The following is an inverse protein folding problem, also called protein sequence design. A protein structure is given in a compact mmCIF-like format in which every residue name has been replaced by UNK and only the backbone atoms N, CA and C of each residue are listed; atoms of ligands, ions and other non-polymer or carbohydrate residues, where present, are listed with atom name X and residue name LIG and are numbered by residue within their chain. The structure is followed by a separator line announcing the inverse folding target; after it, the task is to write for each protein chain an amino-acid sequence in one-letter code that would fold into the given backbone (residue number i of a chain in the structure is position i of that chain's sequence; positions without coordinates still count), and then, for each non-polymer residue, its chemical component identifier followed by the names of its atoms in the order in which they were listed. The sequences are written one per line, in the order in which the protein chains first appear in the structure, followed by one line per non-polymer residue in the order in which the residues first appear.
data_IF_379266927400
#
_entry.id   IF_379266927400
#
_cell.length_a   1.000
_cell.length_b   1.000
_cell.length_c   1.000
_cell.angle_alpha   90.00
_cell.angle_beta   90.00
_cell.angle_gamma   90.00
#
_symmetry.space_group_name_H-M   'P 1'
#
loop_
_entity.id
_entity.type
_entity.pdbx_description
1 polymer ?
#
# COMPACT_ATOMS: atom_id res chain seq x y z
N UNK A 1 -28.04 -1.12 2.28
CA UNK A 1 -27.74 0.51 2.00
C UNK A 1 -27.39 1.30 3.21
N UNK A 2 -26.62 2.42 2.93
CA UNK A 2 -26.19 2.65 4.17
C UNK A 2 -27.41 4.37 3.68
N UNK A 3 -27.89 4.65 5.06
CA UNK A 3 -28.64 6.07 4.69
C UNK A 3 -27.46 7.16 4.46
N UNK A 4 -27.99 7.93 3.14
CA UNK A 4 -26.76 8.59 2.79
C UNK A 4 -28.30 10.09 2.93
N UNK A 5 -27.78 11.12 3.22
CA UNK A 5 -28.99 12.59 3.53
C UNK A 5 -29.39 13.02 2.20
N UNK A 6 -30.66 13.39 1.84
CA UNK A 6 -30.63 13.38 0.68
C UNK A 6 -31.66 14.64 0.61
N UNK A 7 -31.43 15.67 1.80
CA UNK A 7 -32.07 17.12 1.71
C UNK A 7 -31.19 17.72 0.98
N UNK A 8 -31.23 19.61 0.25
CA UNK A 8 -31.19 20.41 0.34
C UNK A 8 -29.78 20.69 0.96
N UNK A 9 -30.07 20.75 1.97
CA UNK A 9 -28.89 21.56 2.91
C UNK A 9 -27.99 20.44 3.57
N UNK A 10 -28.19 19.24 3.21
CA UNK A 10 -27.39 18.09 3.61
C UNK A 10 -25.97 17.95 3.35
N UNK A 11 -25.17 18.98 2.37
CA UNK A 11 -23.54 19.10 1.71
C UNK A 11 -22.67 18.74 3.10
N UNK A 12 -22.88 19.33 4.05
CA UNK A 12 -21.67 19.06 5.22
C UNK A 12 -21.74 17.60 5.37
N UNK A 13 -22.57 16.74 5.79
CA UNK A 13 -22.79 15.44 6.68
C UNK A 13 -22.68 14.54 5.46
N UNK A 14 -23.03 14.76 4.05
CA UNK A 14 -22.49 13.71 2.72
C UNK A 14 -21.19 13.94 2.98
N UNK A 15 -20.31 15.38 2.87
CA UNK A 15 -18.89 14.93 2.65
C UNK A 15 -17.91 14.50 3.84
N UNK A 16 -18.65 14.71 5.09
CA UNK A 16 -17.79 14.48 5.78
C UNK A 16 -17.89 12.29 6.21
N UNK A 17 -18.73 11.62 5.39
CA UNK A 17 -19.24 10.71 5.10
C UNK A 17 -18.42 10.28 4.09
N UNK A 18 -18.18 10.89 3.23
CA UNK A 18 -17.79 10.87 2.34
C UNK A 18 -16.19 10.20 2.53
N UNK A 19 -15.54 11.25 3.63
CA UNK A 19 -14.28 11.18 4.24
C UNK A 19 -13.96 10.25 4.79
N UNK A 20 -14.78 10.00 5.94
CA UNK A 20 -14.60 9.04 6.35
C UNK A 20 -14.79 7.59 5.75
N UNK A 21 -15.52 7.25 4.53
CA UNK A 21 -15.40 5.73 3.71
C UNK A 21 -14.34 6.08 2.93
N UNK A 22 -13.67 7.19 2.61
CA UNK A 22 -12.35 7.42 2.14
C UNK A 22 -11.28 6.63 2.89
N UNK A 23 -10.99 6.73 3.91
CA UNK A 23 -9.99 6.06 4.78
C UNK A 23 -10.09 4.94 4.69
N UNK A 24 -11.26 3.92 4.16
CA UNK A 24 -11.35 2.68 4.36
C UNK A 24 -10.54 2.03 2.66
N UNK A 25 -10.44 2.74 2.09
CA UNK A 25 -9.47 2.24 0.89
C UNK A 25 -8.00 2.18 1.48
N UNK A 26 -7.59 0.99 0.90
CA UNK A 26 -6.46 0.76 1.23
C UNK A 26 -5.38 1.66 0.52
N UNK A 27 -5.33 1.79 -1.28
CA UNK A 27 -4.69 2.79 -1.62
C UNK A 27 -4.50 4.37 -1.11
N UNK A 28 -6.01 4.64 -0.69
CA UNK A 28 -6.11 6.14 0.06
C UNK A 28 -5.33 6.08 1.27
N UNK A 29 -5.37 5.25 2.21
CA UNK A 29 -4.53 5.24 3.45
C UNK A 29 -2.99 5.20 3.20
N UNK A 30 -2.36 4.38 2.08
CA UNK A 30 -1.05 4.23 1.53
C UNK A 30 -0.33 5.69 1.65
N UNK A 31 -0.67 5.95 0.23
CA UNK A 31 -0.96 7.58 -0.31
C UNK A 31 -0.48 8.49 0.59
N UNK A 32 -1.94 8.62 1.50
CA UNK A 32 -2.21 9.75 2.24
C UNK A 32 -1.00 9.66 3.46
N UNK A 33 -0.61 8.70 4.23
CA UNK A 33 0.28 8.77 5.17
C UNK A 33 1.51 8.37 4.57
N UNK A 34 1.96 8.00 3.19
CA UNK A 34 3.15 7.83 2.76
C UNK A 34 3.63 6.39 3.88
N UNK A 35 3.08 5.56 3.19
CA UNK A 35 3.54 4.33 3.68
C UNK A 35 5.06 3.43 3.37
N UNK A 36 4.32 3.53 1.84
CA UNK A 36 5.15 3.33 0.76
C UNK A 36 6.68 3.46 0.87
N UNK A 37 7.03 4.83 1.03
CA UNK A 37 8.17 5.48 1.13
C UNK A 37 8.75 5.37 2.31
N UNK A 38 8.29 5.49 3.51
CA UNK A 38 8.85 4.81 4.78
C UNK A 38 9.11 3.01 5.12
N UNK A 39 8.24 2.27 3.97
CA UNK A 39 8.86 1.42 4.54
C UNK A 39 10.02 0.21 2.94
N UNK A 40 10.04 1.73 2.01
CA UNK A 40 10.49 1.00 0.52
C UNK A 40 12.47 1.14 1.01
N UNK A 41 12.95 0.11 1.03
CA UNK A 41 14.82 -0.09 1.33
C UNK A 41 15.39 1.17 0.44
N UNK A 42 13.89 1.60 -0.97
CA UNK A 42 15.07 1.99 -1.60
C UNK A 42 14.42 3.97 -1.63
N UNK A 43 13.62 3.83 -0.42
CA UNK A 43 12.80 5.36 -0.25
C UNK A 43 12.20 5.91 -1.55
N UNK A 44 11.42 4.87 -2.78
CA UNK A 44 10.84 5.82 -3.43
C UNK A 44 11.80 5.99 -4.67
N UNK A 45 13.28 6.05 -4.77
CA UNK A 45 14.12 5.72 -6.12
C UNK A 45 13.89 4.76 -7.02
N UNK A 46 13.70 5.04 -8.63
CA UNK A 46 13.98 4.04 -8.99
C UNK A 46 15.41 2.79 -8.87
N UNK A 47 16.42 3.12 -8.66
CA UNK A 47 17.70 2.83 -8.51
C UNK A 47 18.13 3.32 -7.28
N UNK A 48 19.45 1.84 -6.47
CA UNK A 48 19.99 2.15 -5.73
C UNK A 48 21.34 1.58 -5.75
N UNK A 49 22.69 1.91 -5.26
CA UNK A 49 23.51 0.33 -4.72
C UNK A 49 24.03 0.45 -3.49
N UNK A 50 24.94 -0.79 -3.41
CA UNK A 50 24.86 -1.72 -2.28
C UNK A 50 25.93 -2.16 -1.85
N UNK A 51 26.57 -3.31 -1.04
CA UNK A 51 27.65 -4.13 -0.98
C UNK A 51 27.28 -5.21 -0.30
N UNK A 52 27.75 -6.45 -1.24
CA UNK A 52 27.77 -7.93 -1.10
C UNK A 52 28.12 -8.25 0.41
N UNK A 53 27.33 -8.66 1.44
CA UNK A 53 27.87 -9.88 2.63
C UNK A 53 28.01 -10.79 1.77
N UNK A 54 26.85 -11.75 1.80
CA UNK A 54 26.90 -12.99 1.31
C UNK A 54 25.94 -13.69 -0.01
N UNK A 55 26.39 -15.09 -0.26
CA UNK A 55 25.38 -15.60 -1.59
C UNK A 55 24.96 -16.60 -0.97
N UNK A 56 23.27 -16.44 -1.38
CA UNK A 56 22.55 -17.59 -0.28
C UNK A 56 21.71 -18.11 -1.96
N UNK A 57 21.42 -19.18 -1.21
CA UNK A 57 20.69 -19.92 -2.18
C UNK A 57 18.97 -20.36 -1.55
N UNK A 58 17.95 -19.45 -2.29
CA UNK A 58 16.40 -19.31 -2.07
C UNK A 58 15.30 -20.53 -2.22
N UNK A 59 14.64 -21.61 -1.97
CA UNK A 59 14.43 -22.65 -2.24
C UNK A 59 13.33 -22.05 -3.76
N UNK A 60 12.47 -22.64 -4.39
CA UNK A 60 11.67 -21.88 -5.13
C UNK A 60 10.47 -22.13 -4.21
N UNK A 61 9.21 -21.48 -4.49
CA UNK A 61 7.91 -21.61 -3.97
C UNK A 61 7.15 -23.22 -4.81
N UNK A 62 6.48 -23.90 -3.96
CA UNK A 62 5.75 -25.13 -4.92
C UNK A 62 4.76 -24.92 -5.26
N UNK A 63 4.88 -25.27 -6.75
CA UNK A 63 4.98 -27.18 -6.32
C UNK A 63 6.23 -27.21 -7.11
N UNK A 64 7.19 -26.28 -7.59
CA UNK A 64 8.54 -26.75 -8.27
C UNK A 64 9.73 -26.79 -7.28
N UNK A 65 10.50 -27.62 -7.37
CA UNK A 65 11.92 -28.00 -6.24
C UNK A 65 12.80 -27.76 -7.18
N UNK A 66 13.77 -26.37 -7.05
CA UNK A 66 14.62 -25.79 -7.42
C UNK A 66 15.03 -24.59 -6.59
N UNK A 67 16.47 -24.64 -6.58
CA UNK A 67 16.98 -23.61 -5.81
C UNK A 67 17.73 -22.48 -6.33
N UNK A 68 17.10 -21.06 -6.24
CA UNK A 68 17.52 -19.86 -6.98
C UNK A 68 18.97 -18.79 -6.27
N UNK A 69 19.17 -18.66 -7.30
CA UNK A 69 21.07 -18.20 -6.39
C UNK A 69 19.98 -17.24 -6.18
N UNK A 70 20.80 -15.97 -4.90
CA UNK A 70 20.47 -14.65 -4.37
C UNK A 70 21.86 -13.90 -3.91
#
# INVERSE_FOLDING_TARGET
MGRTPKGEFAARKVRSKRQRFRWKSAQYKRRVLMLDEKADPLEGSPQGRGIVLEKVGVEAKQPNSAIRKC
#
